data_IF_709169784409
#
_entry.id   IF_709169784409
#
_cell.length_a   1.000
_cell.length_b   1.000
_cell.length_c   1.000
_cell.angle_alpha   90.00
_cell.angle_beta   90.00
_cell.angle_gamma   90.00
#
_symmetry.space_group_name_H-M   'P 1'
#
loop_
_entity.id
_entity.type
_entity.pdbx_description
1 polymer ?
#
# COMPACT_ATOMS: atom_id res chain seq x y z
N UNK A 1 -15.82 1.77 -20.78
CA UNK A 1 -15.86 2.49 -19.88
C UNK A 1 -14.30 2.17 -19.42
N UNK A 2 -14.22 3.32 -18.55
CA UNK A 2 -12.63 4.20 -18.01
C UNK A 2 -12.36 2.87 -16.93
N UNK A 3 -11.25 2.42 -17.56
CA UNK A 3 -10.28 1.49 -16.99
C UNK A 3 -9.69 1.84 -15.45
N UNK A 4 -9.70 0.88 -14.43
CA UNK A 4 -8.87 1.01 -12.72
C UNK A 4 -7.87 1.88 -12.92
N UNK A 5 -6.84 2.00 -13.84
CA UNK A 5 -5.83 2.50 -14.37
C UNK A 5 -6.10 4.32 -14.74
N UNK A 6 -7.13 4.22 -15.60
CA UNK A 6 -7.80 5.39 -15.96
C UNK A 6 -8.19 6.05 -15.03
N UNK A 7 -8.97 5.54 -14.07
CA UNK A 7 -9.46 6.27 -12.95
C UNK A 7 -8.21 6.68 -11.88
N UNK A 8 -7.65 6.14 -11.60
CA UNK A 8 -6.14 6.57 -10.81
C UNK A 8 -5.63 7.55 -11.84
N UNK A 9 -5.22 7.94 -12.97
CA UNK A 9 -4.78 8.82 -13.57
C UNK A 9 -5.44 10.05 -13.64
N UNK A 10 -7.31 10.02 -14.06
CA UNK A 10 -7.49 11.17 -13.48
C UNK A 10 -7.60 11.74 -12.57
N UNK A 11 -7.66 11.12 -11.32
CA UNK A 11 -7.38 11.64 -10.07
C UNK A 11 -6.30 12.39 -9.48
N UNK A 12 -5.25 11.93 -10.49
CA UNK A 12 -3.93 12.70 -10.44
C UNK A 12 -4.25 14.16 -11.11
N UNK A 13 -4.70 14.09 -12.49
CA UNK A 13 -4.68 15.00 -13.02
C UNK A 13 -5.91 16.27 -12.48
N UNK A 14 -6.28 15.83 -11.96
CA UNK A 14 -7.52 16.58 -11.26
C UNK A 14 -7.03 17.54 -9.82
N UNK A 15 -5.70 17.33 -9.66
CA UNK A 15 -5.10 18.38 -9.03
C UNK A 15 -4.13 19.51 -9.84
N UNK A 16 -4.35 20.79 -9.66
CA UNK A 16 -3.90 21.92 -10.38
C UNK A 16 -2.73 21.92 -9.90
N UNK A 17 -2.34 20.94 -9.06
CA UNK A 17 -0.45 21.18 -8.35
C UNK A 17 0.36 20.71 -9.30
N UNK A 18 -0.48 19.21 -10.16
CA UNK A 18 0.14 18.38 -10.63
C UNK A 18 0.74 18.91 -12.35
N UNK A 19 1.84 18.79 -12.61
CA UNK A 19 2.37 19.34 -13.95
C UNK A 19 2.69 17.61 -14.60
N UNK A 20 2.82 17.18 -14.19
CA UNK A 20 3.38 15.82 -15.00
C UNK A 20 3.10 15.04 -14.38
N UNK A 21 2.31 13.92 -15.26
CA UNK A 21 2.18 12.14 -14.72
C UNK A 21 2.66 11.25 -16.06
N UNK A 22 3.29 10.43 -15.01
CA UNK A 22 4.09 9.16 -15.57
C UNK A 22 3.75 8.06 -15.73
N UNK A 23 2.42 7.68 -16.52
CA UNK A 23 1.80 6.28 -16.70
C UNK A 23 3.00 5.12 -17.07
N UNK A 24 2.90 4.32 -16.28
CA UNK A 24 3.31 2.88 -16.54
C UNK A 24 2.06 2.23 -17.38
N UNK A 25 2.80 1.10 -18.28
CA UNK A 25 2.18 0.17 -19.22
C UNK A 25 3.35 -0.96 -19.39
N UNK A 26 2.94 -2.48 -19.38
CA UNK A 26 3.31 -3.93 -20.17
C UNK A 26 2.62 -3.71 -21.38
N UNK A 27 1.63 -3.87 -21.89
CA UNK A 27 1.11 -4.31 -23.01
C UNK A 27 0.23 -3.22 -24.03
N UNK A 28 0.22 -3.48 -25.44
CA UNK A 28 0.03 -2.33 -26.31
C UNK A 28 -1.32 -1.62 -25.95
N UNK A 29 -2.15 -2.51 -25.36
CA UNK A 29 -3.64 -2.15 -24.80
C UNK A 29 -3.55 -0.74 -23.53
N UNK A 30 -2.28 -1.32 -22.62
CA UNK A 30 -2.68 -0.27 -21.43
C UNK A 30 -2.03 0.82 -21.95
N UNK A 31 -0.75 1.04 -23.23
CA UNK A 31 -0.74 2.03 -23.91
C UNK A 31 -1.82 3.45 -24.49
N UNK A 32 -2.66 2.11 -25.55
CA UNK A 32 -4.14 2.97 -25.88
C UNK A 32 -4.83 3.32 -24.71
N UNK A 33 -4.92 2.70 -23.99
CA UNK A 33 -6.05 3.32 -22.67
C UNK A 33 -5.46 4.63 -22.01
N UNK A 34 -4.08 4.57 -21.86
CA UNK A 34 -3.24 5.92 -20.84
C UNK A 34 -3.66 6.71 -22.04
N UNK A 35 -3.04 6.94 -23.30
CA UNK A 35 -3.28 8.20 -24.36
C UNK A 35 -4.80 8.26 -23.97
N UNK A 36 -5.89 7.43 -24.24
CA UNK A 36 -7.38 7.62 -24.47
C UNK A 36 -7.38 8.52 -23.16
N UNK A 37 -6.96 8.38 -21.81
CA UNK A 37 -7.64 9.03 -20.49
C UNK A 37 -6.61 10.07 -20.21
N UNK A 38 -5.46 10.20 -20.97
CA UNK A 38 -4.84 11.82 -20.85
C UNK A 38 -5.47 12.64 -21.65
N UNK A 39 -6.15 12.33 -23.10
CA UNK A 39 -7.20 13.47 -23.34
C UNK A 39 -7.75 13.91 -22.62
N UNK A 40 -9.01 13.24 -21.61
CA UNK A 40 -9.57 14.00 -20.64
C UNK A 40 -8.58 14.37 -18.97
N UNK A 41 -7.39 14.12 -19.27
CA UNK A 41 -6.96 14.23 -18.42
C UNK A 41 -6.29 16.08 -17.45
N UNK A 42 -7.22 16.14 -17.19
CA UNK A 42 -7.27 17.99 -16.90
C UNK A 42 -7.17 18.47 -15.29
N UNK A 43 -6.68 19.42 -14.95
CA UNK A 43 -7.01 19.87 -13.59
C UNK A 43 -8.40 20.51 -13.56
N UNK A 44 -9.19 19.80 -12.61
CA UNK A 44 -10.85 20.07 -11.94
C UNK A 44 -11.66 19.06 -13.15
N UNK A 45 -10.64 18.37 -13.79
CA UNK A 45 -11.82 17.52 -14.77
C UNK A 45 -12.80 16.10 -14.20
N UNK A 46 -12.52 16.00 -12.78
CA UNK A 46 -13.75 15.10 -12.13
C UNK A 46 -14.77 15.71 -11.80
N UNK A 47 -16.08 15.54 -12.13
CA UNK A 47 -17.26 15.64 -11.40
C UNK A 47 -17.57 15.43 -10.25
N UNK A 48 -18.39 16.15 -9.53
CA UNK A 48 -18.73 16.09 -7.77
C UNK A 48 -18.92 14.28 -7.75
N UNK A 49 -19.67 13.86 -8.78
CA UNK A 49 -20.06 12.30 -8.26
C UNK A 49 -18.78 11.70 -8.55
N UNK A 50 -18.32 11.79 -9.58
CA UNK A 50 -16.41 10.88 -9.38
C UNK A 50 -16.13 11.12 -8.34
N UNK A 51 -15.61 12.30 -7.98
CA UNK A 51 -15.07 12.52 -6.78
C UNK A 51 -15.56 11.66 -5.71
N UNK A 52 -16.72 11.76 -5.62
CA UNK A 52 -17.57 11.22 -4.55
C UNK A 52 -17.51 9.66 -4.36
N UNK A 53 -17.64 9.10 -5.75
CA UNK A 53 -17.01 7.61 -5.96
C UNK A 53 -15.62 6.93 -5.23
N UNK A 54 -15.07 8.34 -6.13
CA UNK A 54 -13.54 7.63 -5.50
C UNK A 54 -13.15 7.79 -4.08
N UNK A 55 -13.61 8.90 -3.43
CA UNK A 55 -13.95 9.08 -2.02
C UNK A 55 -14.09 7.94 -1.15
N UNK A 56 -15.42 7.40 -1.45
CA UNK A 56 -16.19 5.72 -1.11
C UNK A 56 -14.92 4.76 -1.56
N UNK A 57 -14.41 4.62 -3.23
CA UNK A 57 -13.18 3.72 -2.83
C UNK A 57 -12.10 3.54 -1.77
N UNK A 58 -11.95 5.00 -1.97
CA UNK A 58 -10.42 5.45 -0.89
C UNK A 58 -10.91 4.95 0.81
N UNK A 59 -12.08 4.97 1.13
CA UNK A 59 -12.65 5.08 2.25
C UNK A 59 -12.62 3.63 2.57
N UNK A 60 -13.47 2.62 1.65
CA UNK A 60 -13.57 0.61 1.86
C UNK A 60 -12.21 0.58 1.66
N UNK A 61 -11.23 0.99 1.15
CA UNK A 61 -9.08 0.75 1.27
C UNK A 61 -9.34 0.52 3.05
N UNK A 62 -9.85 1.80 3.35
CA UNK A 62 -9.35 2.58 4.76
C UNK A 62 -9.55 1.47 5.63
N UNK A 63 -11.18 0.86 5.42
CA UNK A 63 -11.78 0.42 6.64
C UNK A 63 -11.32 -1.24 6.31
N UNK A 64 -10.72 -1.42 5.67
CA UNK A 64 -9.98 -2.79 5.46
C UNK A 64 -8.65 -2.96 5.79
N UNK A 65 -7.48 -2.13 5.57
CA UNK A 65 -6.43 -2.10 5.50
C UNK A 65 -6.00 -1.34 7.19
N UNK A 66 -5.52 -2.22 7.87
CA UNK A 66 -4.42 -1.94 9.22
C UNK A 66 -3.32 -0.81 9.56
N UNK A 67 -2.64 -1.17 8.43
CA UNK A 67 -1.84 -0.28 8.32
C UNK A 67 -1.57 0.70 7.47
N UNK A 68 -1.51 1.82 7.45
CA UNK A 68 -0.92 3.25 6.23
C UNK A 68 -0.14 2.74 5.18
N UNK A 69 0.85 1.48 5.21
CA UNK A 69 2.08 1.90 4.92
C UNK A 69 2.52 1.77 3.70
N UNK A 70 2.81 2.61 2.74
CA UNK A 70 3.08 3.07 1.53
C UNK A 70 4.23 2.28 1.02
N UNK A 71 4.82 1.33 1.68
CA UNK A 71 6.07 0.49 0.84
C UNK A 71 6.99 0.83 0.29
N UNK A 72 7.36 2.31 1.01
CA UNK A 72 9.08 3.40 0.44
C UNK A 72 9.46 3.01 0.77
N UNK A 73 9.75 2.18 2.21
CA UNK A 73 11.34 1.14 2.54
C UNK A 73 12.32 2.29 2.74
N UNK A 74 11.89 3.27 3.21
CA UNK A 74 12.72 4.33 4.25
C UNK A 74 13.00 4.08 5.47
N UNK A 75 12.58 3.14 6.32
CA UNK A 75 12.16 2.70 7.47
C UNK A 75 13.74 1.36 7.61
N UNK A 76 14.24 1.15 6.18
CA UNK A 76 14.88 -0.03 5.64
C UNK A 76 16.17 0.43 5.70
N UNK A 77 17.84 -0.09 6.09
CA UNK A 77 17.62 -1.90 6.75
C UNK A 77 17.30 -1.60 7.79
N UNK A 78 16.36 -2.88 8.40
CA UNK A 78 16.06 -2.59 10.00
C UNK A 78 17.36 -3.30 11.01
N UNK A 79 17.50 -2.50 11.86
CA UNK A 79 19.17 -2.81 12.47
C UNK A 79 18.96 -4.74 13.31
N UNK A 80 17.36 -4.87 13.75
CA UNK A 80 17.46 -6.38 13.34
C UNK A 80 17.12 -7.27 12.51
N UNK A 81 17.29 -6.67 11.71
CA UNK A 81 16.66 -7.71 9.84
C UNK A 81 15.45 -7.92 9.82
N UNK A 82 14.69 -6.96 10.78
CA UNK A 82 13.07 -7.24 9.88
C UNK A 82 13.00 -6.24 8.50
N UNK A 83 12.07 -7.19 8.22
CA UNK A 83 11.53 -6.66 7.12
C UNK A 83 10.17 -6.49 7.06
N UNK A 84 10.04 -4.84 7.84
CA UNK A 84 9.11 -3.82 7.82
C UNK A 84 7.99 -3.84 7.04
N UNK A 85 8.57 -3.09 5.24
CA UNK A 85 7.72 -3.41 4.97
C UNK A 85 6.41 -4.82 4.40
N UNK A 86 7.30 -5.89 4.07
CA UNK A 86 6.72 -6.85 3.94
C UNK A 86 5.94 -7.32 4.89
N UNK A 87 6.23 -7.39 6.34
CA UNK A 87 5.33 -7.48 7.82
C UNK A 87 4.25 -7.04 7.64
N UNK A 88 4.30 -5.50 6.99
CA UNK A 88 2.89 -4.77 7.00
C UNK A 88 1.99 -5.12 5.63
N UNK A 89 2.57 -5.62 5.00
CA UNK A 89 2.21 -6.21 3.20
C UNK A 89 0.93 -6.92 3.97
N UNK A 90 1.59 -8.71 4.65
CA UNK A 90 1.21 -9.69 4.58
C UNK A 90 -0.26 -9.49 5.51
N UNK A 91 0.38 -8.42 6.91
CA UNK A 91 -0.61 -8.04 7.50
C UNK A 91 -1.99 -7.47 7.19
N UNK A 92 -1.68 -6.43 6.58
CA UNK A 92 -2.65 -5.66 5.41
C UNK A 92 -3.73 -7.05 4.44
N UNK A 93 -2.40 -8.01 3.77
CA UNK A 93 -3.37 -8.54 2.86
C UNK A 93 -4.86 -9.39 3.95
N UNK A 94 -3.82 -10.09 4.99
CA UNK A 94 -5.19 -10.49 5.50
C UNK A 94 -6.28 -9.90 5.93
N UNK A 95 -6.67 -8.97 6.54
CA UNK A 95 -7.94 -7.81 6.26
C UNK A 95 -8.49 -7.67 5.11
N UNK A 96 -7.49 -7.58 4.11
CA UNK A 96 -7.93 -7.10 2.63
C UNK A 96 -8.44 -8.26 1.67
N UNK A 97 -8.65 -9.32 2.24
CA UNK A 97 -9.07 -10.39 1.89
C UNK A 97 -10.18 -11.22 2.64
N UNK A 98 -10.08 -11.09 3.67
CA UNK A 98 -10.46 -11.39 4.88
C UNK A 98 -9.87 -13.08 4.65
N UNK A 99 -8.61 -13.25 4.36
CA UNK A 99 -8.29 -14.34 4.34
C UNK A 99 -6.56 -14.92 5.13
N UNK A 100 -7.06 -14.88 6.49
CA UNK A 100 -5.76 -14.97 7.30
C UNK A 100 -4.65 -15.94 7.39
N UNK A 101 -5.10 -17.09 6.71
CA UNK A 101 -4.59 -18.27 6.06
C UNK A 101 -3.61 -18.37 5.01
N UNK A 102 -4.39 -17.73 4.07
CA UNK A 102 -3.20 -16.95 2.75
C UNK A 102 -2.05 -16.39 3.39
N UNK A 103 -2.49 -15.33 4.29
CA UNK A 103 -1.63 -14.26 4.75
C UNK A 103 -0.33 -15.26 5.88
N UNK A 104 -1.03 -15.83 6.11
CA UNK A 104 0.51 -16.52 7.33
C UNK A 104 1.29 -17.85 6.66
N UNK A 105 0.68 -18.29 5.56
CA UNK A 105 1.51 -18.71 4.63
C UNK A 105 2.59 -18.33 3.85
N UNK A 106 1.64 -17.30 3.07
CA UNK A 106 2.43 -16.17 2.30
C UNK A 106 3.77 -15.15 3.43
N UNK A 107 3.23 -15.24 4.15
CA UNK A 107 4.07 -14.32 5.39
C UNK A 107 5.39 -15.57 5.50
N UNK A 108 5.22 -17.08 5.83
CA UNK A 108 6.33 -18.33 6.21
C UNK A 108 7.02 -18.22 4.91
N UNK A 109 6.87 -18.41 3.69
CA UNK A 109 7.39 -18.37 2.46
C UNK A 109 8.33 -17.42 2.42
N UNK A 110 7.11 -16.42 2.62
CA UNK A 110 8.71 -14.97 1.62
C UNK A 110 9.23 -14.91 3.19
N UNK A 111 8.86 -14.38 4.32
CA UNK A 111 10.01 -14.34 5.24
C UNK A 111 10.73 -15.15 6.10
N UNK A 112 12.19 -15.16 5.98
CA UNK A 112 12.91 -15.99 7.04
C UNK A 112 12.39 -15.63 8.25
N UNK A 113 12.53 -16.06 9.41
CA UNK A 113 12.15 -16.40 10.66
C UNK A 113 13.23 -14.90 11.65
N UNK A 114 14.24 -14.78 11.04
CA UNK A 114 15.03 -13.07 11.70
C UNK A 114 14.82 -12.25 10.39
N UNK A 115 13.54 -12.17 9.52
CA UNK A 115 12.93 -10.80 8.90
C UNK A 115 11.71 -10.77 9.18
N UNK A 116 11.19 -11.34 10.08
CA UNK A 116 10.00 -11.73 10.61
C UNK A 116 9.36 -10.54 11.68
N UNK A 117 8.61 -10.37 12.14
CA UNK A 117 7.86 -9.28 12.87
C UNK A 117 8.46 -9.39 14.31
N UNK A 118 8.54 -10.68 14.81
CA UNK A 118 9.07 -11.08 15.96
C UNK A 118 10.44 -10.90 16.36
N UNK A 119 11.27 -10.67 15.31
CA UNK A 119 12.44 -10.14 15.48
C UNK A 119 12.55 -9.15 16.14
N UNK A 120 11.83 -8.18 16.05
CA UNK A 120 11.92 -6.65 16.37
C UNK A 120 12.47 -6.69 18.04
N UNK A 121 13.69 -5.61 17.80
CA UNK A 121 13.98 -5.79 19.02
C UNK A 121 13.15 -3.97 19.96
N UNK A 122 12.24 -3.49 19.33
CA UNK A 122 11.82 -2.22 19.34
C UNK A 122 12.92 -1.05 19.81
N UNK A 123 13.58 -1.28 19.04
CA UNK A 123 15.16 0.23 19.01
C UNK A 123 14.41 1.69 18.38
N UNK A 124 13.39 1.86 17.80
CA UNK A 124 12.49 3.07 17.23
C UNK A 124 13.06 3.78 16.34
N UNK A 125 14.31 3.00 15.84
CA UNK A 125 15.13 4.21 14.45
C UNK A 125 13.92 3.98 13.12
N UNK A 126 13.33 2.82 13.13
CA UNK A 126 12.19 3.16 11.73
C UNK A 126 11.17 4.32 11.86
N UNK A 127 10.58 4.41 13.19
CA UNK A 127 9.55 5.50 13.55
C UNK A 127 10.37 6.86 12.78
N UNK A 128 11.74 7.13 13.22
CA UNK A 128 12.11 8.37 12.57
C UNK A 128 12.49 8.94 10.72
N UNK A 129 12.39 7.77 10.75
CA UNK A 129 12.43 7.38 8.72
C UNK A 129 11.06 7.72 8.53
N UNK A 130 9.91 7.01 9.45
CA UNK A 130 8.94 7.00 8.50
C UNK A 130 7.95 8.48 8.28
N UNK A 131 8.13 8.57 6.80
CA UNK A 131 7.22 9.81 6.38
C UNK A 131 5.85 9.87 6.83
N UNK A 132 5.09 8.55 7.17
CA UNK A 132 3.60 8.31 7.53
C UNK A 132 3.66 8.86 8.91
N UNK A 133 4.87 8.61 9.80
CA UNK A 133 4.65 8.55 11.50
C UNK A 133 3.91 7.24 12.18
N UNK A 134 4.53 6.11 11.29
CA UNK A 134 3.82 5.14 11.89
C UNK A 134 4.24 4.43 13.18
N UNK A 135 3.66 4.09 14.42
CA UNK A 135 3.96 3.70 15.52
C UNK A 135 4.49 2.27 15.01
N UNK A 136 5.09 2.19 14.14
CA UNK A 136 5.89 0.88 13.48
C UNK A 136 6.07 -0.17 14.77
N UNK A 137 6.83 0.30 15.96
CA UNK A 137 7.49 -0.97 16.64
C UNK A 137 5.93 -1.67 17.71
N UNK A 138 4.53 -0.30 17.84
CA UNK A 138 3.36 -1.57 18.47
C UNK A 138 2.71 -2.24 16.94
N UNK A 139 2.48 -1.55 15.91
CA UNK A 139 2.18 -2.30 14.77
C UNK A 139 3.01 -3.95 14.08
N UNK A 140 3.98 -3.26 14.88
CA UNK A 140 5.10 -5.11 14.43
C UNK A 140 4.86 -5.92 15.35
N UNK A 141 4.17 -5.72 16.85
CA UNK A 141 3.50 -6.51 17.72
C UNK A 141 2.78 -7.34 17.39
N UNK A 142 1.67 -6.10 16.54
CA UNK A 142 0.35 -6.72 16.00
C UNK A 142 0.25 -7.91 15.29
N UNK A 143 1.33 -7.28 14.21
CA UNK A 143 1.97 -8.71 13.35
C UNK A 143 2.40 -9.56 14.17
N UNK A 144 3.42 -9.65 14.43
CA UNK A 144 3.86 -10.79 15.58
C UNK A 144 2.18 -11.74 16.02
N UNK A 145 1.46 -10.88 17.01
CA UNK A 145 0.44 -11.70 17.32
C UNK A 145 -0.77 -12.48 16.08
N UNK A 146 -0.59 -11.62 15.15
CA UNK A 146 -1.68 -12.54 14.03
C UNK A 146 -0.91 -13.72 13.05
N UNK A 147 0.20 -13.19 12.88
CA UNK A 147 1.01 -13.87 11.79
C UNK A 147 2.05 -14.78 12.30
N UNK A 148 2.74 -14.52 13.07
CA UNK A 148 3.78 -14.86 14.03
C UNK A 148 3.35 -16.39 14.90
N UNK A 149 2.45 -17.21 14.94
CA UNK A 149 1.76 -18.82 15.16
C UNK A 149 2.97 -19.70 15.27
N UNK A 150 3.58 -19.85 16.14
CA UNK A 150 4.60 -21.31 16.27
C UNK A 150 3.48 -22.68 16.01
N UNK A 151 3.96 -23.04 14.96
CA UNK A 151 3.39 -24.76 14.99
C UNK A 151 3.56 -25.17 16.34
#
# INVERSE_FOLDING_TARGET
PISPAGWALRWIWDHPEVSVVLSGMTVEQDLEDNLSTAEDGEAGSLTAAEQEMIGRAREEYRTRMKVLCTNCQYCMPCPAGVNIPECFNRYNMAFMFDNLEQARQTYSVFLKPGARAAACVKCGACEEKCPQNLKIRDLLEDVTRLLDVSE
#
